data_IF_369488983145
#
_entry.id   IF_369488983145
#
_cell.length_a   1.000
_cell.length_b   1.000
_cell.length_c   1.000
_cell.angle_alpha   90.00
_cell.angle_beta   90.00
_cell.angle_gamma   90.00
#
_symmetry.space_group_name_H-M   'P 1'
#
loop_
_entity.id
_entity.type
_entity.pdbx_description
1 polymer ?
#
# COMPACT_ATOMS: atom_id res chain seq x y z
N UNK A 1 -2.44 2.04 -16.82
CA UNK A 1 -1.48 2.25 -16.21
C UNK A 1 -0.44 3.22 -17.25
N UNK A 2 0.27 4.26 -16.38
CA UNK A 2 0.89 4.91 -17.51
C UNK A 2 1.93 4.74 -16.28
N UNK A 3 3.46 5.79 -16.52
CA UNK A 3 4.56 5.58 -15.83
C UNK A 3 4.40 6.51 -14.73
N UNK A 4 3.40 7.40 -14.40
CA UNK A 4 3.68 8.22 -13.02
C UNK A 4 2.99 7.05 -11.77
N UNK A 5 1.84 6.05 -12.28
CA UNK A 5 1.52 4.98 -11.81
C UNK A 5 2.40 4.77 -10.91
N UNK A 6 3.36 3.88 -12.06
CA UNK A 6 4.50 2.85 -11.70
C UNK A 6 5.53 3.31 -10.88
N UNK A 7 5.57 4.84 -10.87
CA UNK A 7 6.76 5.63 -9.96
C UNK A 7 6.03 5.71 -8.65
N UNK A 8 4.82 6.22 -8.47
CA UNK A 8 3.90 5.73 -6.80
C UNK A 8 4.09 4.55 -6.63
N UNK A 9 3.47 3.33 -7.17
CA UNK A 9 3.84 2.47 -6.95
C UNK A 9 5.16 2.22 -6.20
N UNK A 10 6.04 2.45 -6.90
CA UNK A 10 7.51 2.08 -6.14
C UNK A 10 7.73 2.95 -4.73
N UNK A 11 6.95 3.81 -4.97
CA UNK A 11 7.22 5.08 -3.82
C UNK A 11 6.70 4.29 -2.64
N UNK A 12 5.53 3.88 -3.03
CA UNK A 12 4.54 3.27 -2.14
C UNK A 12 5.13 2.31 -1.45
N UNK A 13 5.74 0.60 -2.17
CA UNK A 13 6.74 0.14 -1.60
C UNK A 13 7.58 0.42 -0.93
N UNK A 14 8.56 1.04 -1.38
CA UNK A 14 9.60 1.38 -1.01
C UNK A 14 9.34 2.22 0.62
N UNK A 15 8.55 3.35 0.73
CA UNK A 15 7.64 3.83 2.16
C UNK A 15 7.25 2.64 3.24
N UNK A 16 6.65 1.51 2.71
CA UNK A 16 6.44 0.36 3.61
C UNK A 16 7.11 -0.60 4.05
N UNK A 17 8.48 -0.65 3.12
CA UNK A 17 9.45 -1.32 3.86
C UNK A 17 10.43 -0.31 4.65
N UNK A 18 10.42 0.65 4.38
CA UNK A 18 11.26 1.67 5.23
C UNK A 18 10.56 1.70 7.09
N UNK A 19 8.85 2.22 6.74
CA UNK A 19 8.09 1.89 7.39
C UNK A 19 8.41 0.98 8.92
N UNK A 20 8.42 -0.66 7.56
CA UNK A 20 8.88 -1.77 8.98
C UNK A 20 10.24 -2.15 8.98
N UNK A 21 11.07 -1.57 8.76
CA UNK A 21 12.40 -1.53 8.86
C UNK A 21 12.14 -0.44 9.94
N UNK A 22 12.03 0.27 9.94
CA UNK A 22 12.11 1.38 11.15
C UNK A 22 11.37 1.00 12.39
N UNK A 23 10.58 0.33 12.18
CA UNK A 23 9.66 -0.62 13.26
C UNK A 23 10.12 -1.39 14.28
N UNK A 24 11.15 -1.94 13.53
CA UNK A 24 12.32 -2.96 14.33
C UNK A 24 13.21 -2.96 14.06
N UNK A 25 13.76 -1.63 13.79
CA UNK A 25 15.40 -1.33 14.34
C UNK A 25 15.91 -1.52 15.58
N UNK A 26 14.87 -1.61 16.28
CA UNK A 26 15.44 -1.82 17.87
C UNK A 26 15.52 -3.34 18.40
N UNK A 27 15.57 -4.41 17.50
CA UNK A 27 15.94 -5.78 17.74
C UNK A 27 14.56 -6.72 18.10
N UNK A 28 13.65 -5.59 17.98
CA UNK A 28 12.46 -6.94 18.78
C UNK A 28 12.17 -8.45 17.06
N UNK A 29 13.08 -9.27 17.93
CA UNK A 29 12.84 -11.01 17.28
C UNK A 29 11.82 -11.08 16.40
N UNK A 30 10.37 -10.22 16.81
CA UNK A 30 9.14 -11.17 16.28
C UNK A 30 8.46 -10.62 14.86
N UNK A 31 9.85 -11.01 14.23
CA UNK A 31 9.58 -10.83 12.57
C UNK A 31 8.80 -11.85 11.65
N UNK A 32 8.69 -12.45 12.59
CA UNK A 32 7.89 -14.52 12.02
C UNK A 32 6.67 -13.99 11.80
N UNK A 33 5.61 -12.59 12.37
CA UNK A 33 4.85 -12.84 12.21
C UNK A 33 4.69 -11.19 11.45
N UNK A 34 5.55 -10.29 11.21
CA UNK A 34 5.81 -8.95 10.40
C UNK A 34 5.49 -9.03 9.01
N UNK A 35 3.90 -8.93 8.48
CA UNK A 35 3.87 -9.13 6.84
C UNK A 35 3.21 -7.79 6.60
N UNK A 36 3.46 -7.54 5.19
CA UNK A 36 3.01 -6.21 4.39
C UNK A 36 2.76 -6.89 3.27
N UNK A 37 2.04 -6.33 2.21
CA UNK A 37 1.72 -6.48 0.90
C UNK A 37 0.88 -5.41 0.32
N UNK A 38 1.05 -4.74 -0.69
CA UNK A 38 0.42 -4.46 -1.50
C UNK A 38 -0.26 -5.16 -2.52
N UNK A 39 -1.98 -4.82 -3.09
CA UNK A 39 -2.58 -5.22 -4.00
C UNK A 39 -3.18 -4.08 -4.71
N UNK A 40 -3.00 -4.64 -6.14
CA UNK A 40 -4.38 -3.54 -6.86
C UNK A 40 -5.33 -4.04 -7.18
N UNK A 41 -6.72 -3.40 -7.12
CA UNK A 41 -7.97 -4.51 -7.94
C UNK A 41 -8.19 -3.87 -8.77
N UNK A 42 -8.64 -4.10 -9.91
CA UNK A 42 -9.28 -3.37 -10.93
C UNK A 42 -10.38 -4.11 -11.52
N UNK A 43 -11.00 -4.29 -10.42
CA UNK A 43 -12.51 -4.61 -10.65
C UNK A 43 -13.14 -6.28 -11.25
N UNK A 44 -13.76 -6.66 -11.32
CA UNK A 44 -14.09 -7.87 -11.33
C UNK A 44 -14.85 -8.04 -13.31
N UNK A 45 -14.24 -9.06 -13.78
CA UNK A 45 -14.87 -9.24 -15.58
C UNK A 45 -15.99 -8.96 -15.53
N UNK A 46 -17.27 -9.74 -15.06
CA UNK A 46 -18.56 -9.45 -15.19
C UNK A 46 -18.93 -7.91 -15.33
N UNK A 47 -18.81 -6.96 -14.53
CA UNK A 47 -19.08 -5.61 -14.56
C UNK A 47 -18.46 -5.44 -15.83
N UNK A 48 -17.08 -5.82 -15.65
CA UNK A 48 -16.43 -4.91 -17.33
C UNK A 48 -17.26 -5.24 -19.03
N UNK A 49 -17.83 -6.87 -18.59
CA UNK A 49 -18.31 -7.06 -19.50
C UNK A 49 -19.82 -6.50 -19.71
N UNK A 50 -20.43 -6.12 -18.13
CA UNK A 50 -21.79 -5.23 -18.34
C UNK A 50 -21.80 -3.48 -19.10
N UNK A 51 -20.39 -2.75 -19.05
CA UNK A 51 -20.04 -1.56 -18.81
C UNK A 51 -18.62 -1.96 -20.14
N UNK A 52 -18.98 -2.17 -21.13
CA UNK A 52 -17.93 -2.17 -22.10
C UNK A 52 -17.11 -0.90 -22.51
N UNK A 53 -15.85 -0.25 -22.47
CA UNK A 53 -15.21 0.73 -22.61
C UNK A 53 -15.16 1.01 -24.32
N UNK A 54 -15.50 2.11 -24.99
CA UNK A 54 -15.29 2.08 -26.29
C UNK A 54 -14.85 3.53 -26.51
N UNK A 55 -13.35 3.71 -27.17
CA UNK A 55 -12.65 2.04 -27.92
C UNK A 55 -12.42 1.29 -26.16
N UNK A 56 -11.91 -0.05 -26.80
CA UNK A 56 -11.34 -0.85 -25.41
C UNK A 56 -10.16 -0.01 -25.21
N UNK A 57 -10.48 -0.42 -23.81
CA UNK A 57 -9.28 0.21 -22.90
C UNK A 57 -8.58 -0.79 -22.65
N UNK A 58 -7.52 -0.72 -21.44
CA UNK A 58 -7.07 -1.48 -20.63
C UNK A 58 -7.48 -0.92 -18.97
N UNK A 59 -8.00 -1.79 -18.04
CA UNK A 59 -8.78 -1.90 -16.93
C UNK A 59 -7.73 -0.65 -16.23
N UNK A 60 -8.58 -0.30 -15.43
CA UNK A 60 -8.32 1.20 -14.54
C UNK A 60 -7.90 0.18 -12.87
N UNK A 61 -7.15 0.77 -12.19
CA UNK A 61 -7.15 0.48 -10.86
C UNK A 61 -8.04 0.72 -10.12
N UNK A 62 -8.89 0.13 -9.65
CA UNK A 62 -10.36 0.41 -8.70
C UNK A 62 -10.05 0.74 -7.13
N UNK A 63 -9.32 0.13 -6.61
CA UNK A 63 -8.76 0.14 -5.24
C UNK A 63 -6.89 0.03 -4.93
N UNK A 64 -6.33 0.28 -4.43
CA UNK A 64 -5.31 0.18 -3.64
C UNK A 64 -5.39 -0.63 -2.10
N UNK A 65 -4.91 -1.53 -2.40
CA UNK A 65 -5.21 -2.70 -1.40
C UNK A 65 -4.05 -3.01 -0.29
N UNK A 66 -3.84 -2.53 0.79
CA UNK A 66 -3.04 -2.53 1.51
C UNK A 66 -2.89 -3.20 2.68
N UNK A 67 -2.78 -4.57 3.15
CA UNK A 67 -2.23 -5.65 3.94
C UNK A 67 -0.66 -4.87 4.98
N UNK A 68 -1.35 -4.94 6.04
CA UNK A 68 -0.42 -4.51 7.12
C UNK A 68 -0.57 -5.32 8.55
N UNK A 69 -0.18 -6.08 8.86
CA UNK A 69 -0.39 -6.38 10.30
C UNK A 69 -0.13 -5.68 11.55
N UNK A 70 0.88 -4.79 11.12
CA UNK A 70 1.45 -3.63 12.23
C UNK A 70 0.97 -2.40 11.91
N UNK A 71 0.94 -1.95 11.31
CA UNK A 71 0.71 -0.15 11.29
C UNK A 71 -0.84 -0.11 10.66
N UNK A 72 -1.54 -0.87 10.32
CA UNK A 72 -3.29 -1.20 10.28
C UNK A 72 -4.23 -2.18 11.27
N UNK A 73 -4.90 -1.05 12.09
CA UNK A 73 -5.56 -1.76 13.35
C UNK A 73 -6.55 -2.96 12.60
N UNK A 74 -7.53 -2.37 11.68
CA UNK A 74 -7.67 -3.31 10.54
C UNK A 74 -7.25 -4.29 9.55
N UNK A 75 -5.82 -4.26 9.68
CA UNK A 75 -4.93 -4.80 9.10
C UNK A 75 -4.41 -4.92 7.99
N UNK A 76 -6.15 -4.55 6.76
CA UNK A 76 -6.17 -4.53 5.72
C UNK A 76 -6.84 -3.22 5.67
N UNK A 77 -6.21 -2.10 4.83
CA UNK A 77 -6.69 -0.98 4.37
C UNK A 77 -7.16 -0.97 2.73
N UNK A 78 -8.05 -0.07 2.52
CA UNK A 78 -8.39 0.35 1.28
C UNK A 78 -8.71 1.81 0.98
N UNK A 79 -7.88 2.13 -0.35
CA UNK A 79 -7.67 3.21 -0.93
C UNK A 79 -8.30 3.22 -2.22
N UNK A 80 -9.25 4.15 -3.17
CA UNK A 80 -9.12 5.20 -4.12
C UNK A 80 -8.18 5.30 -4.72
N UNK A 81 -7.31 5.64 -4.48
CA UNK A 81 -6.16 6.21 -5.15
C UNK A 81 -4.87 5.77 -5.06
N UNK A 82 -3.36 5.87 -5.35
CA UNK A 82 -2.31 5.96 -4.97
C UNK A 82 -1.78 6.76 -4.24
N UNK A 83 -2.27 8.05 -5.07
CA UNK A 83 -1.37 9.14 -3.36
C UNK A 83 -2.34 8.89 -2.13
N UNK A 84 -3.26 8.32 -2.00
CA UNK A 84 -3.99 8.49 -0.17
C UNK A 84 -3.15 6.88 -0.32
N UNK A 85 -2.96 6.53 -0.71
CA UNK A 85 -2.48 5.00 -0.14
C UNK A 85 -0.55 5.41 0.37
N UNK A 86 -0.16 6.42 -0.50
CA UNK A 86 1.13 7.13 0.13
C UNK A 86 1.20 7.88 1.08
N UNK A 87 0.32 8.52 1.06
CA UNK A 87 -0.32 9.63 2.14
C UNK A 87 -0.24 9.23 3.12
N UNK A 88 -1.07 7.58 3.70
CA UNK A 88 -1.40 6.89 4.83
C UNK A 88 -0.51 6.35 5.35
N UNK A 89 0.92 5.47 4.45
CA UNK A 89 1.96 5.00 4.40
C UNK A 89 3.21 5.74 4.81
N UNK A 90 3.43 6.75 4.27
CA UNK A 90 4.32 8.11 4.58
C UNK A 90 3.92 8.01 6.33
N UNK A 91 2.51 8.68 6.56
CA UNK A 91 2.11 8.62 7.97
C UNK A 91 2.69 7.82 8.85
N UNK A 92 2.64 6.34 8.23
CA UNK A 92 3.18 4.51 9.15
C UNK A 92 4.69 4.90 9.52
N UNK A 93 5.35 5.54 8.37
CA UNK A 93 7.00 5.27 8.12
C UNK A 93 7.13 6.64 9.23
N UNK A 94 7.02 7.93 9.15
CA UNK A 94 7.14 9.17 9.75
C UNK A 94 7.02 8.37 11.96
N UNK A 95 5.74 7.82 11.89
CA UNK A 95 5.31 7.22 13.60
C UNK A 95 6.60 6.43 13.64
N UNK A 96 6.99 5.43 12.68
CA UNK A 96 7.71 4.46 13.18
C UNK A 96 9.43 4.73 13.54
N UNK A 97 9.81 6.20 12.33
CA UNK A 97 11.12 6.96 12.78
C UNK A 97 10.92 7.62 14.29
N UNK A 98 9.51 8.30 14.61
CA UNK A 98 9.50 9.00 15.76
C UNK A 98 9.87 8.19 17.04
N UNK A 99 9.07 6.88 16.79
CA UNK A 99 9.90 5.74 17.95
C UNK A 99 10.76 5.60 18.56
N UNK A 100 11.82 5.82 17.03
CA UNK A 100 13.39 5.16 17.56
C UNK A 100 13.95 6.20 18.22
N UNK A 101 13.48 7.70 18.35
CA UNK A 101 14.14 8.38 18.99
C UNK A 101 13.88 8.93 20.23
N UNK A 102 13.12 7.64 20.81
CA UNK A 102 12.24 7.89 22.22
C UNK A 102 13.16 6.93 22.74
N UNK A 103 13.45 6.14 22.45
CA UNK A 103 14.48 5.14 22.87
C UNK A 103 15.78 4.74 22.97
#
# INVERSE_FOLDING_TARGET
>A
MNENDLIKLRELTLLLDLAYLNHFAGGASNYKSAEGSIRLEFGNLWYRKANPQNPPAAPKIEAVVIYSSIFSAARVSYFDTLDDAIDTVQTWYDHAKERQQEG
#
